data_IF_987126578168
#
_entry.id   IF_987126578168
#
_cell.length_a   1.000
_cell.length_b   1.000
_cell.length_c   1.000
_cell.angle_alpha   90.00
_cell.angle_beta   90.00
_cell.angle_gamma   90.00
#
_symmetry.space_group_name_H-M   'P 1'
#
loop_
_entity.id
_entity.type
_entity.pdbx_description
1 polymer ?
#
# COMPACT_ATOMS: atom_id res chain seq x y z
N UNK A 1 20.69 -19.31 -13.38
CA UNK A 1 19.26 -19.21 -12.41
C UNK A 1 18.86 -19.47 -12.91
N UNK A 2 17.66 -19.85 -12.52
CA UNK A 2 16.25 -20.05 -12.70
C UNK A 2 15.53 -18.98 -12.85
N UNK A 3 14.46 -18.89 -14.27
CA UNK A 3 13.61 -17.60 -13.82
C UNK A 3 12.09 -18.44 -14.11
N UNK A 4 11.15 -16.85 -13.53
CA UNK A 4 9.67 -17.14 -14.00
C UNK A 4 9.82 -16.84 -15.14
N UNK A 5 8.47 -18.07 -16.21
CA UNK A 5 7.78 -17.24 -17.23
C UNK A 5 7.28 -16.44 -17.48
N UNK A 6 6.67 -16.06 -18.32
CA UNK A 6 5.22 -14.78 -18.64
C UNK A 6 4.43 -15.17 -18.14
N UNK A 7 3.96 -16.95 -17.96
CA UNK A 7 2.58 -16.93 -17.65
C UNK A 7 2.72 -16.90 -15.78
N UNK A 8 3.56 -17.82 -15.61
CA UNK A 8 3.77 -17.45 -14.02
C UNK A 8 3.85 -16.43 -13.23
N UNK A 9 4.66 -15.46 -13.74
CA UNK A 9 4.93 -13.94 -14.11
C UNK A 9 3.18 -13.27 -13.83
N UNK A 10 2.38 -13.62 -15.13
CA UNK A 10 1.25 -13.09 -15.18
C UNK A 10 0.50 -13.34 -13.60
N UNK A 11 0.19 -14.49 -13.51
CA UNK A 11 -0.33 -15.41 -12.48
C UNK A 11 -0.12 -14.60 -11.30
N UNK A 12 0.86 -14.37 -10.89
CA UNK A 12 1.51 -13.70 -9.62
C UNK A 12 0.75 -12.25 -9.69
N UNK A 13 1.14 -11.50 -10.59
CA UNK A 13 0.78 -9.63 -11.20
C UNK A 13 -0.49 -10.14 -10.49
N UNK A 14 -1.68 -10.79 -11.33
CA UNK A 14 -2.64 -10.90 -11.08
C UNK A 14 -3.75 -11.55 -10.04
N UNK A 15 -2.94 -12.16 -9.48
CA UNK A 15 -3.43 -12.53 -7.73
C UNK A 15 -2.74 -11.39 -6.93
N UNK A 16 -1.97 -10.98 -7.00
CA UNK A 16 -1.27 -9.91 -6.03
C UNK A 16 -1.94 -8.70 -6.14
N UNK A 17 -2.43 -8.24 -7.19
CA UNK A 17 -3.60 -7.82 -7.92
C UNK A 17 -4.69 -7.52 -7.06
N UNK A 18 -5.34 -8.40 -6.88
CA UNK A 18 -6.57 -8.94 -6.34
C UNK A 18 -6.48 -8.96 -5.00
N UNK A 19 -5.73 -9.06 -4.57
CA UNK A 19 -5.69 -8.20 -2.65
C UNK A 19 -4.53 -7.82 -1.77
N UNK A 20 -3.66 -6.71 -3.07
CA UNK A 20 -3.19 -5.69 -2.73
C UNK A 20 -3.77 -4.48 -1.96
N UNK A 21 -5.29 -4.43 -2.20
CA UNK A 21 -6.17 -3.25 -1.64
C UNK A 21 -6.68 -3.44 -0.18
N UNK A 22 -7.10 -4.88 -0.24
CA UNK A 22 -7.47 -5.08 1.04
C UNK A 22 -6.63 -5.67 2.35
N UNK A 23 -5.25 -6.28 1.56
CA UNK A 23 -4.38 -7.16 2.58
C UNK A 23 -2.65 -6.51 2.85
N UNK A 24 -2.53 -5.48 1.72
CA UNK A 24 -1.48 -4.98 1.41
C UNK A 24 -0.54 -5.79 0.76
N UNK A 25 0.82 -5.75 0.91
CA UNK A 25 1.79 -6.59 -0.33
C UNK A 25 2.25 -7.91 0.37
N UNK A 26 2.42 -7.55 1.65
CA UNK A 26 2.78 -8.91 2.22
C UNK A 26 2.09 -10.44 2.28
N UNK A 27 0.74 -10.03 2.47
CA UNK A 27 -0.25 -11.37 2.69
C UNK A 27 -0.26 -11.74 1.50
N UNK A 28 -0.45 -11.42 0.35
CA UNK A 28 -0.69 -12.26 -0.96
C UNK A 28 0.64 -12.55 -1.20
N UNK A 29 1.96 -12.07 -0.82
CA UNK A 29 3.23 -13.44 -1.15
C UNK A 29 2.98 -14.56 -0.43
N UNK A 30 2.45 -14.57 1.13
CA UNK A 30 2.45 -15.62 1.98
C UNK A 30 1.05 -16.53 0.86
N UNK A 31 -0.19 -15.92 0.79
CA UNK A 31 -1.33 -16.95 0.30
C UNK A 31 -0.96 -17.58 -0.89
N UNK A 32 -0.09 -16.48 -1.71
CA UNK A 32 0.54 -17.33 -3.15
C UNK A 32 1.71 -18.21 -3.36
N UNK A 33 2.26 -18.11 -2.18
CA UNK A 33 3.52 -19.28 -1.96
C UNK A 33 2.60 -20.40 -1.34
N UNK A 34 1.88 -19.79 -0.05
CA UNK A 34 1.10 -21.27 0.19
C UNK A 34 0.20 -22.21 -0.78
N UNK A 35 -0.55 -21.26 -1.58
CA UNK A 35 -1.58 -22.06 -2.85
C UNK A 35 -0.79 -22.26 -4.06
N UNK A 36 0.67 -22.04 -4.06
CA UNK A 36 1.37 -22.62 -5.72
C UNK A 36 2.16 -23.26 -4.39
N UNK A 37 2.80 -24.03 -3.45
CA UNK A 37 3.46 -24.73 -3.10
C UNK A 37 4.55 -25.60 -3.92
N UNK A 38 3.75 -26.50 -4.63
CA UNK A 38 4.13 -27.53 -5.99
C UNK A 38 4.54 -26.60 -7.01
N UNK A 39 4.17 -25.93 -7.06
CA UNK A 39 4.57 -24.70 -8.76
C UNK A 39 5.93 -23.97 -8.03
N UNK A 40 6.72 -23.72 -9.52
CA UNK A 40 8.12 -22.96 -9.16
C UNK A 40 7.85 -21.77 -8.76
N UNK A 41 6.38 -20.93 -9.36
CA UNK A 41 6.22 -19.63 -9.19
C UNK A 41 5.87 -19.56 -7.39
N UNK A 42 5.15 -20.54 -6.70
CA UNK A 42 5.28 -20.40 -5.28
C UNK A 42 5.59 -20.72 -4.09
N UNK A 43 7.44 -21.39 -5.41
CA UNK A 43 8.66 -21.29 -4.10
C UNK A 43 9.93 -20.07 -4.21
N UNK A 44 9.51 -19.66 -5.70
CA UNK A 44 10.25 -17.91 -6.17
C UNK A 44 9.21 -17.28 -4.85
N UNK A 45 8.34 -17.09 -4.52
CA UNK A 45 7.32 -15.47 -4.10
C UNK A 45 7.36 -16.17 -2.20
N UNK A 46 7.97 -18.07 -1.93
CA UNK A 46 7.98 -17.87 -0.91
C UNK A 46 9.44 -17.75 -0.12
N UNK A 47 10.30 -17.51 -1.53
CA UNK A 47 11.54 -17.30 -0.58
C UNK A 47 11.40 -15.57 -0.63
N UNK A 48 10.94 -14.96 -1.59
CA UNK A 48 10.62 -13.42 -1.85
C UNK A 48 10.13 -13.38 0.11
N UNK A 49 9.03 -13.71 0.71
CA UNK A 49 8.22 -13.91 1.70
C UNK A 49 9.34 -14.07 2.78
N UNK A 50 10.00 -14.80 3.13
CA UNK A 50 10.68 -15.08 3.70
C UNK A 50 12.01 -14.33 4.14
N UNK A 51 12.44 -14.05 2.92
CA UNK A 51 13.39 -12.82 3.21
C UNK A 51 13.17 -11.60 4.08
N UNK A 52 11.76 -10.81 3.06
CA UNK A 52 11.25 -9.70 3.46
C UNK A 52 10.81 -10.24 5.67
N UNK A 53 10.27 -11.40 5.51
CA UNK A 53 10.14 -11.81 7.63
C UNK A 53 11.69 -11.35 7.82
N UNK A 54 12.44 -11.62 7.35
CA UNK A 54 13.71 -11.75 8.17
C UNK A 54 14.08 -9.99 8.33
N UNK A 55 12.99 -9.23 7.46
CA UNK A 55 13.73 -7.85 7.71
C UNK A 55 14.84 -7.20 6.78
N UNK A 56 14.59 -8.10 5.69
CA UNK A 56 15.26 -7.26 4.40
C UNK A 56 14.69 -6.39 3.55
N UNK A 57 15.41 -5.38 3.49
CA UNK A 57 14.95 -4.48 2.22
C UNK A 57 14.10 -5.12 0.94
N UNK A 58 13.10 -4.23 0.60
CA UNK A 58 13.18 -5.16 -1.01
C UNK A 58 13.77 -5.73 -1.61
N UNK A 59 14.87 -4.51 -2.44
CA UNK A 59 15.78 -5.20 -3.51
C UNK A 59 16.52 -5.90 -2.69
N UNK A 60 17.47 -6.33 -1.82
CA UNK A 60 18.15 -7.10 -1.40
C UNK A 60 17.31 -8.33 -1.15
N UNK A 61 15.91 -8.41 -0.99
CA UNK A 61 15.25 -9.55 -0.90
C UNK A 61 15.05 -10.21 -2.35
N UNK A 62 14.72 -9.32 -3.24
CA UNK A 62 14.58 -9.65 -4.72
C UNK A 62 15.88 -10.35 -5.09
N UNK A 63 17.14 -9.75 -4.45
CA UNK A 63 18.59 -10.05 -5.11
C UNK A 63 18.92 -10.99 -4.07
N UNK A 64 18.11 -12.01 -3.55
CA UNK A 64 18.86 -12.81 -2.98
C UNK A 64 17.84 -14.53 -3.48
N UNK A 65 17.09 -14.20 -4.40
CA UNK A 65 15.81 -15.47 -4.76
C UNK A 65 16.76 -15.97 -5.54
N UNK A 66 16.54 -17.49 -5.55
CA UNK A 66 16.95 -18.07 -6.10
C UNK A 66 16.84 -18.40 -7.62
N UNK A 67 14.96 -18.42 -7.66
CA UNK A 67 14.21 -18.28 -8.62
C UNK A 67 13.66 -16.83 -8.80
N UNK A 68 14.65 -15.70 -10.04
CA UNK A 68 14.22 -14.37 -10.01
C UNK A 68 13.03 -14.41 -11.09
N UNK A 69 12.11 -13.14 -10.64
CA UNK A 69 11.22 -12.88 -11.44
C UNK A 69 12.09 -12.38 -12.93
N UNK A 70 11.60 -12.36 -14.28
CA UNK A 70 12.17 -11.36 -15.31
C UNK A 70 12.85 -10.28 -14.87
N UNK A 71 13.88 -9.85 -15.22
CA UNK A 71 14.44 -8.73 -14.61
C UNK A 71 14.24 -7.07 -14.63
N UNK A 72 13.40 -7.11 -15.88
CA UNK A 72 12.29 -5.96 -16.34
C UNK A 72 11.07 -5.99 -15.07
N UNK A 73 10.92 -6.80 -15.10
CA UNK A 73 9.52 -7.06 -13.93
C UNK A 73 9.87 -6.42 -12.73
N UNK A 74 11.14 -7.32 -12.20
CA UNK A 74 11.52 -7.22 -10.76
C UNK A 74 12.40 -5.31 -10.55
N UNK A 75 12.87 -4.92 -11.68
CA UNK A 75 12.62 -3.28 -11.85
C UNK A 75 11.56 -2.55 -11.40
N UNK A 76 10.65 -3.00 -11.98
CA UNK A 76 9.17 -2.44 -11.67
C UNK A 76 8.67 -2.60 -10.33
N UNK A 77 9.02 -3.66 -10.01
CA UNK A 77 8.61 -4.07 -8.82
C UNK A 77 9.07 -3.76 -7.76
N UNK A 78 10.56 -3.62 -7.41
CA UNK A 78 11.51 -2.85 -6.60
C UNK A 78 10.76 -1.43 -6.65
N UNK A 79 10.79 -0.51 -8.26
CA UNK A 79 10.62 0.79 -7.82
C UNK A 79 9.53 1.20 -7.22
N UNK A 80 8.03 0.51 -7.79
CA UNK A 80 6.56 0.80 -7.67
C UNK A 80 6.62 0.73 -5.99
N UNK A 81 7.25 -0.16 -5.23
CA UNK A 81 7.42 -0.54 -3.85
C UNK A 81 8.11 0.94 -3.52
N UNK A 82 9.20 1.12 -3.94
CA UNK A 82 10.32 2.76 -3.27
C UNK A 82 9.26 3.67 -3.66
N UNK A 83 8.41 3.74 -4.68
CA UNK A 83 7.67 5.09 -5.14
C UNK A 83 6.34 4.77 -4.07
N UNK A 84 5.91 3.13 -3.58
CA UNK A 84 4.55 3.51 -2.74
C UNK A 84 3.11 3.55 -4.38
N UNK A 85 3.75 2.85 -5.23
CA UNK A 85 2.66 2.73 -5.85
C UNK A 85 2.51 1.29 -6.78
N UNK A 86 2.51 0.28 -5.89
CA UNK A 86 2.67 -0.91 -6.53
C UNK A 86 1.48 -1.38 -7.15
N UNK A 87 0.19 -0.88 -6.44
CA UNK A 87 -1.42 -1.27 -6.85
C UNK A 87 -1.41 -0.58 -8.15
N UNK A 88 -1.25 0.36 -8.60
CA UNK A 88 -1.00 0.95 -9.70
C UNK A 88 -0.17 0.42 -11.00
N UNK A 89 1.23 0.07 -10.41
CA UNK A 89 2.42 -0.84 -11.57
C UNK A 89 1.72 -2.29 -11.01
N UNK A 90 1.18 -2.97 -10.80
CA UNK A 90 0.05 -4.18 -11.16
C UNK A 90 -0.76 -4.50 -11.80
N UNK A 91 -1.52 -2.98 -11.84
CA UNK A 91 -2.36 -2.91 -12.50
C UNK A 91 -2.38 -2.81 -14.24
N UNK A 92 -0.96 -2.05 -14.01
CA UNK A 92 -0.71 -1.65 -15.75
C UNK A 92 -0.32 -2.92 -15.96
N UNK A 93 0.89 -3.42 -15.01
CA UNK A 93 1.13 -4.71 -15.16
C UNK A 93 0.51 -5.97 -15.73
N UNK A 94 -0.71 -6.07 -14.97
CA UNK A 94 -2.10 -6.92 -15.27
C UNK A 94 -2.34 -7.04 -16.57
N UNK A 95 -2.18 -5.41 -17.14
CA UNK A 95 -3.33 -5.36 -18.41
C UNK A 95 -2.18 -5.32 -19.78
N UNK A 96 -1.14 -5.25 -19.47
CA UNK A 96 -0.14 -5.53 -20.17
C UNK A 96 0.14 -7.42 -20.71
N UNK A 97 0.11 -7.90 -19.87
CA UNK A 97 0.07 -9.19 -19.64
C UNK A 97 -1.04 -10.02 -20.84
N UNK A 98 -2.05 -9.32 -20.42
CA UNK A 98 -3.61 -9.76 -20.91
C UNK A 98 -3.85 -9.08 -22.16
N UNK A 99 -3.19 -8.36 -22.75
CA UNK A 99 -3.43 -7.34 -23.90
C UNK A 99 -2.63 -7.39 -24.75
N UNK A 100 -1.17 -7.85 -25.01
CA UNK A 100 0.23 -8.05 -25.97
C UNK A 100 -0.38 -9.73 -26.17
N UNK A 101 -0.20 -9.43 -27.86
CA UNK A 101 -0.54 -10.83 -28.17
C UNK A 101 0.91 -11.06 -28.69
N UNK A 102 2.03 -10.42 -28.21
CA UNK A 102 3.50 -11.49 -28.20
C UNK A 102 4.38 -10.79 -27.18
N UNK A 103 5.02 -11.69 -27.79
CA UNK A 103 6.84 -11.71 -26.18
C UNK A 103 6.90 -10.04 -26.40
N UNK A 104 6.93 -10.12 -27.83
CA UNK A 104 7.99 -8.68 -27.70
C UNK A 104 7.01 -7.06 -28.22
N UNK A 105 6.06 -7.67 -27.98
CA UNK A 105 5.19 -6.35 -27.70
C UNK A 105 4.62 -5.97 -26.28
N UNK A 106 4.80 -7.26 -25.49
CA UNK A 106 4.25 -7.23 -23.64
C UNK A 106 6.05 -6.76 -23.68
N UNK A 107 7.57 -7.19 -23.84
CA UNK A 107 8.52 -6.59 -23.55
C UNK A 107 8.78 -5.06 -24.03
N UNK A 108 8.45 -4.37 -25.06
CA UNK A 108 8.46 -3.20 -25.75
C UNK A 108 7.20 -2.19 -24.48
N UNK A 109 6.24 -3.13 -24.08
CA UNK A 109 5.14 -2.64 -23.28
C UNK A 109 5.82 -2.00 -21.74
N UNK A 110 6.16 -3.55 -21.05
CA UNK A 110 7.08 -3.25 -19.72
C UNK A 110 8.11 -2.67 -20.06
N UNK A 111 8.82 -2.05 -20.86
CA UNK A 111 9.94 -1.23 -20.83
C UNK A 111 9.48 0.29 -21.07
N UNK A 112 8.72 0.71 -21.17
CA UNK A 112 7.84 1.86 -21.49
C UNK A 112 6.91 2.14 -19.78
N UNK A 113 6.87 0.86 -19.20
CA UNK A 113 6.04 1.23 -17.94
C UNK A 113 7.23 1.54 -17.44
N UNK A 114 8.84 0.64 -17.10
CA UNK A 114 9.36 0.78 -16.22
C UNK A 114 9.95 2.22 -16.60
N UNK A 115 10.30 2.67 -17.76
CA UNK A 115 10.62 4.19 -17.86
C UNK A 115 9.80 5.40 -17.50
N UNK A 116 8.77 5.30 -17.57
CA UNK A 116 7.46 5.92 -16.67
C UNK A 116 7.51 6.19 -15.34
N UNK A 117 7.68 4.94 -14.43
CA UNK A 117 8.23 5.08 -13.35
C UNK A 117 9.48 5.94 -13.03
N UNK A 118 10.59 5.20 -13.58
CA UNK A 118 12.03 5.90 -13.24
C UNK A 118 12.13 7.65 -13.40
N UNK A 119 11.11 8.32 -14.47
CA UNK A 119 11.58 9.26 -14.69
C UNK A 119 10.51 10.16 -14.39
N UNK A 120 9.49 9.44 -13.62
CA UNK A 120 8.27 9.86 -12.49
C UNK A 120 9.14 10.65 -11.42
N UNK A 121 9.09 11.80 -10.47
CA UNK A 121 9.26 12.34 -9.19
C UNK A 121 8.84 10.97 -8.42
N UNK A 122 9.75 11.42 -7.78
CA UNK A 122 9.07 10.65 -6.16
C UNK A 122 8.13 10.85 -5.51
N UNK A 123 6.96 10.35 -5.41
CA UNK A 123 5.53 10.63 -4.82
C UNK A 123 5.53 10.92 -3.59
N UNK A 124 4.67 12.07 -3.21
CA UNK A 124 5.03 12.27 -1.79
C UNK A 124 4.21 11.56 -0.76
N UNK A 125 3.27 10.81 -1.93
CA UNK A 125 2.14 9.48 -0.90
C UNK A 125 2.35 8.19 -0.94
N UNK A 126 1.49 7.43 -0.20
CA UNK A 126 1.67 6.11 0.16
C UNK A 126 0.67 5.65 -0.35
N UNK A 127 0.45 4.56 -1.36
CA UNK A 127 -0.08 3.78 -1.94
C UNK A 127 -1.88 3.55 -1.73
N UNK A 128 -3.18 3.84 -2.21
CA UNK A 128 -4.36 3.30 -2.02
C UNK A 128 -4.49 2.55 -1.03
N UNK A 129 -4.30 1.33 -0.90
CA UNK A 129 -4.72 0.36 -0.35
C UNK A 129 -3.81 0.50 1.34
N UNK A 130 -2.88 1.39 0.87
CA UNK A 130 -2.04 1.18 2.37
C UNK A 130 -2.57 2.74 3.20
N UNK A 131 -3.40 3.29 2.17
CA UNK A 131 -4.09 4.74 3.19
C UNK A 131 -5.10 4.18 3.55
N UNK A 132 -5.94 2.94 2.85
CA UNK A 132 -7.45 2.67 3.65
C UNK A 132 -6.93 1.95 4.69
N UNK A 133 -6.18 1.11 4.71
CA UNK A 133 -5.51 0.40 6.14
C UNK A 133 -5.55 1.30 7.41
N UNK A 134 -4.21 1.97 6.80
CA UNK A 134 -4.16 3.18 7.93
C UNK A 134 -5.33 3.88 8.54
N UNK A 135 -5.94 4.58 7.74
CA UNK A 135 -7.24 4.71 8.39
C UNK A 135 -8.18 4.16 9.29
N UNK A 136 -7.99 2.29 8.35
CA UNK A 136 -9.12 1.42 8.96
C UNK A 136 -8.32 1.25 10.27
N UNK A 137 -6.98 0.95 10.75
CA UNK A 137 -6.51 0.82 11.53
C UNK A 137 -6.88 1.97 13.36
N UNK A 138 -6.60 3.01 12.33
CA UNK A 138 -6.99 4.50 13.37
C UNK A 138 -8.53 4.28 13.75
N UNK A 139 -9.30 4.09 13.09
CA UNK A 139 -10.65 4.16 13.47
C UNK A 139 -11.03 2.82 14.33
N UNK A 140 -10.30 1.88 14.30
CA UNK A 140 -10.72 0.73 15.18
C UNK A 140 -10.01 1.04 16.49
N UNK A 141 -8.58 1.64 16.42
CA UNK A 141 -8.38 2.23 17.63
C UNK A 141 -9.43 3.42 18.49
N UNK A 142 -10.06 4.24 17.86
CA UNK A 142 -10.56 5.41 17.86
C UNK A 142 -11.67 4.61 18.81
N UNK A 143 -12.33 3.46 18.27
CA UNK A 143 -13.37 2.86 18.25
C UNK A 143 -12.95 1.95 20.22
N UNK A 144 -11.40 1.23 20.29
CA UNK A 144 -11.52 0.42 21.29
C UNK A 144 -11.08 1.47 22.56
N UNK A 145 -10.75 2.51 21.85
CA UNK A 145 -10.16 3.60 23.08
C UNK A 145 -11.42 4.60 23.51
N UNK A 146 -12.74 4.55 23.12
CA UNK A 146 -13.52 5.26 22.75
C UNK A 146 -13.48 6.73 23.05
N UNK A 147 -12.42 7.09 22.04
CA UNK A 147 -11.75 8.49 21.32
C UNK A 147 -12.64 9.14 20.61
N UNK A 148 -12.41 10.70 21.35
CA UNK A 148 -13.89 11.59 20.30
C UNK A 148 -12.74 12.34 19.38
N UNK A 149 -11.37 12.34 19.99
CA UNK A 149 -10.08 13.61 18.90
C UNK A 149 -9.08 12.32 18.83
N UNK A 150 -8.36 12.93 17.85
CA UNK A 150 -6.99 12.40 17.46
C UNK A 150 -6.44 13.26 17.13
N UNK A 151 -4.85 13.88 17.83
CA UNK A 151 -3.75 14.43 17.66
C UNK A 151 -2.84 13.27 16.66
N UNK A 152 -2.57 13.68 15.41
CA UNK A 152 -0.78 13.45 14.77
C UNK A 152 -0.49 13.83 14.43
N UNK A 153 0.99 14.08 15.41
CA UNK A 153 2.40 14.30 14.90
C UNK A 153 3.37 13.16 14.17
N UNK A 154 4.10 14.16 13.43
CA UNK A 154 4.98 13.22 12.81
C UNK A 154 6.53 14.00 13.21
N UNK A 155 7.52 13.38 14.07
CA UNK A 155 8.98 13.53 14.47
C UNK A 155 10.18 12.72 12.85
N UNK A 156 10.25 13.95 12.54
CA UNK A 156 11.11 13.34 11.36
C UNK A 156 10.58 12.37 10.42
N UNK A 157 11.06 11.77 9.60
CA UNK A 157 10.30 10.44 8.60
C UNK A 157 9.77 9.55 8.93
N UNK A 158 10.06 9.12 10.12
CA UNK A 158 10.61 7.69 10.83
C UNK A 158 9.29 7.38 11.81
N UNK A 159 8.61 8.43 12.71
CA UNK A 159 7.51 8.05 13.84
C UNK A 159 6.21 8.77 13.47
N UNK A 160 5.32 8.29 13.34
CA UNK A 160 3.64 8.48 13.44
C UNK A 160 3.44 8.58 15.29
N UNK A 161 3.21 9.71 15.48
CA UNK A 161 2.60 9.53 17.15
C UNK A 161 1.48 9.73 17.29
N UNK A 162 0.55 9.20 17.10
CA UNK A 162 -1.36 9.33 17.58
C UNK A 162 -1.65 9.14 18.72
N UNK A 163 -2.06 10.64 19.50
CA UNK A 163 -2.95 10.79 20.74
C UNK A 163 -4.24 10.78 20.59
N UNK A 164 -4.68 9.24 20.60
CA UNK A 164 -5.82 9.45 21.20
C UNK A 164 -6.80 10.52 22.11
N UNK A 165 -7.59 10.82 22.97
CA UNK A 165 -8.24 11.72 23.68
C UNK A 165 -9.86 11.17 23.55
N UNK A 166 -10.12 10.20 24.48
CA UNK A 166 -11.33 10.20 25.38
C UNK A 166 -11.89 10.06 26.70
N UNK A 167 -12.42 9.28 27.13
CA UNK A 167 -12.14 8.88 28.74
C UNK A 167 -10.92 9.23 29.38
N UNK A 168 -9.95 8.56 28.41
CA UNK A 168 -8.50 8.71 28.97
C UNK A 168 -7.75 9.00 27.76
N UNK A 169 -6.66 9.85 28.39
CA UNK A 169 -5.68 10.34 27.22
C UNK A 169 -4.77 9.06 26.59
N UNK A 170 -4.37 8.24 25.68
CA UNK A 170 -3.50 7.47 25.10
C UNK A 170 -2.59 7.69 24.08
N UNK A 171 -1.60 7.56 24.17
CA UNK A 171 -0.77 8.35 23.23
C UNK A 171 0.13 6.22 22.59
N UNK A 172 0.41 6.21 21.33
CA UNK A 172 0.81 5.60 20.79
C UNK A 172 2.16 6.28 19.75
N UNK A 173 3.27 5.24 19.24
CA UNK A 173 4.51 5.59 18.51
C UNK A 173 4.36 4.50 17.68
N UNK A 174 4.31 4.33 16.07
CA UNK A 174 4.00 3.04 15.63
C UNK A 174 4.75 3.31 14.56
N UNK A 175 6.12 2.58 14.02
CA UNK A 175 6.68 2.39 12.78
C UNK A 175 5.82 2.42 11.29
N UNK A 176 5.84 3.57 10.86
CA UNK A 176 5.08 3.84 9.55
C UNK A 176 6.01 4.29 8.53
N UNK A 177 5.51 4.54 6.94
CA UNK A 177 5.82 4.23 6.53
C UNK A 177 6.09 5.91 6.30
N UNK A 178 7.24 6.81 5.41
CA UNK A 178 7.65 7.48 6.18
C UNK A 178 6.73 8.82 5.49
N UNK A 179 5.73 8.73 4.54
CA UNK A 179 4.76 9.39 3.70
C UNK A 179 3.45 9.01 4.51
N UNK A 180 3.34 8.48 4.76
CA UNK A 180 1.70 8.60 5.52
C UNK A 180 1.08 9.54 6.75
N UNK A 181 1.75 10.22 7.26
CA UNK A 181 1.27 11.15 7.80
C UNK A 181 0.71 12.44 6.42
N UNK A 182 2.12 12.60 5.61
CA UNK A 182 1.58 13.68 4.15
C UNK A 182 -0.14 13.03 3.87
N UNK A 183 0.31 11.38 3.36
CA UNK A 183 -0.93 10.71 2.88
C UNK A 183 -2.28 10.86 3.67
N UNK A 184 -2.24 10.94 4.90
CA UNK A 184 -3.64 10.76 5.57
C UNK A 184 -4.14 12.29 5.43
N UNK A 185 -3.12 13.18 5.50
CA UNK A 185 -3.34 14.77 5.25
C UNK A 185 -3.69 14.92 4.32
N UNK A 186 -3.31 14.74 2.80
CA UNK A 186 -3.68 15.37 1.32
C UNK A 186 -4.74 14.74 1.39
N UNK A 187 -5.16 13.54 1.97
CA UNK A 187 -6.34 12.48 1.76
C UNK A 187 -7.84 13.24 2.35
N UNK A 188 -7.43 13.53 3.63
CA UNK A 188 -8.85 14.44 4.57
C UNK A 188 -8.88 15.60 3.81
N UNK A 189 -7.93 16.82 3.14
CA UNK A 189 -7.89 17.84 2.20
C UNK A 189 -9.05 17.36 1.12
N UNK A 190 -8.20 16.39 0.45
CA UNK A 190 -9.40 16.21 -0.98
C UNK A 190 -10.54 15.88 -0.11
N UNK A 191 -10.77 14.62 0.22
CA UNK A 191 -12.25 13.93 0.48
C UNK A 191 -13.49 14.96 1.41
N UNK A 192 -12.35 15.83 2.20
CA UNK A 192 -13.36 17.10 2.74
C UNK A 192 -14.03 18.04 2.07
N UNK A 193 -13.44 18.52 0.68
CA UNK A 193 -13.86 19.11 -0.25
C UNK A 193 -14.88 18.80 -0.81
N UNK A 194 -15.38 17.53 -0.72
CA UNK A 194 -16.60 16.30 -1.26
C UNK A 194 -17.92 16.21 -0.60
N UNK A 195 -18.84 16.53 -1.22
CA UNK A 195 -20.21 16.03 -0.75
C UNK A 195 -20.48 15.02 -0.22
N UNK A 196 -19.75 13.97 -0.89
CA UNK A 196 -20.22 12.47 -0.78
C UNK A 196 -19.03 11.86 0.51
N UNK A 197 -20.39 10.66 1.31
CA UNK A 197 -19.69 9.95 2.34
C UNK A 197 -18.28 9.25 1.35
N UNK A 198 -17.98 9.14 1.99
CA UNK A 198 -16.14 7.95 2.33
C UNK A 198 -16.83 6.76 2.58
N UNK A 199 -16.78 5.56 2.07
CA UNK A 199 -17.18 4.11 2.32
C UNK A 199 -15.39 3.83 2.99
N UNK A 200 -15.62 3.36 4.82
CA UNK A 200 -14.51 2.77 5.43
C UNK A 200 -15.15 1.17 5.64
N UNK A 201 -15.39 0.01 5.23
CA UNK A 201 -15.22 -1.09 5.45
C UNK A 201 -16.94 -1.28 6.07
N UNK A 202 -17.45 -0.54 5.36
CA UNK A 202 -19.39 -0.55 5.11
C UNK A 202 -19.88 0.42 6.22
N UNK A 203 -18.98 1.23 6.83
CA UNK A 203 -19.37 2.36 7.39
C UNK A 203 -19.21 3.69 6.89
N UNK A 204 -20.12 4.82 6.49
CA UNK A 204 -19.85 5.80 5.46
C UNK A 204 -19.57 7.22 6.31
N UNK A 205 -18.73 7.63 6.50
CA UNK A 205 -18.21 8.84 6.83
C UNK A 205 -18.11 9.88 6.18
N UNK A 206 -18.72 11.06 6.83
CA UNK A 206 -18.10 12.31 5.90
C UNK A 206 -17.47 13.23 6.79
N UNK A 207 -16.35 13.38 6.07
CA UNK A 207 -15.44 14.30 6.22
C UNK A 207 -15.63 15.83 5.71
N UNK A 208 -15.58 16.87 7.13
CA UNK A 208 -15.56 18.27 7.17
C UNK A 208 -13.93 18.72 7.09
N UNK A 209 -13.40 19.83 6.59
CA UNK A 209 -12.72 20.75 7.09
C UNK A 209 -13.01 21.51 8.43
N UNK A 210 -12.13 21.52 8.98
CA UNK A 210 -12.39 22.75 10.10
C UNK A 210 -11.42 24.01 10.17
N UNK A 211 -10.09 23.46 9.96
CA UNK A 211 -9.10 24.20 9.97
C UNK A 211 -8.19 23.86 9.32
N UNK A 212 -7.35 24.75 8.81
CA UNK A 212 -5.92 23.99 7.71
C UNK A 212 -5.55 22.53 7.66
N UNK A 213 -5.50 22.07 8.96
CA UNK A 213 -5.00 20.79 9.67
C UNK A 213 -5.88 20.04 10.47
N UNK A 214 -7.09 20.40 10.36
CA UNK A 214 -7.63 19.85 11.15
C UNK A 214 -9.11 19.91 10.95
N UNK A 215 -9.82 18.36 10.79
CA UNK A 215 -10.73 17.74 9.73
C UNK A 215 -12.22 17.01 11.14
N UNK A 216 -12.95 16.93 10.29
CA UNK A 216 -13.97 16.26 11.54
C UNK A 216 -15.13 14.81 10.74
N UNK A 217 -14.54 14.14 10.80
CA UNK A 217 -15.15 12.46 10.34
C UNK A 217 -16.65 12.61 11.11
N UNK A 218 -17.57 12.76 10.69
CA UNK A 218 -19.18 12.14 11.05
C UNK A 218 -19.61 11.04 10.53
N UNK A 219 -20.18 10.04 11.54
CA UNK A 219 -20.67 8.96 11.00
C UNK A 219 -21.96 9.12 12.21
N UNK A 220 -22.88 8.92 11.28
CA UNK A 220 -24.36 8.83 11.94
C UNK A 220 -24.48 9.91 13.13
N UNK A 221 -24.43 9.25 14.80
CA UNK A 221 -23.99 10.06 15.73
C UNK A 221 -23.16 10.31 16.51
N UNK A 222 -22.34 9.98 15.87
CA UNK A 222 -20.54 9.75 16.13
C UNK A 222 -19.52 10.75 15.52
N UNK A 223 -18.57 11.45 16.14
CA UNK A 223 -17.91 12.47 15.43
C UNK A 223 -16.79 12.19 16.62
N UNK A 224 -15.84 12.16 15.15
CA UNK A 224 -14.53 11.97 15.44
C UNK A 224 -13.84 13.42 14.94
N UNK A 225 -13.07 14.52 15.72
CA UNK A 225 -11.88 15.38 15.27
C UNK A 225 -10.59 14.87 15.23
N UNK A 226 -9.74 14.87 13.63
CA UNK A 226 -8.43 14.39 13.64
C UNK A 226 -7.62 15.93 13.51
N UNK A 227 -6.44 16.41 13.87
CA UNK A 227 -5.70 17.52 14.11
C UNK A 227 -4.29 17.06 13.66
N UNK A 228 -3.97 17.34 12.88
CA UNK A 228 -2.50 17.40 12.44
C UNK A 228 -1.54 18.34 12.67
N UNK A 229 -0.32 18.10 13.57
CA UNK A 229 0.51 19.24 13.81
C UNK A 229 1.83 19.02 13.06
#
# INVERSE_FOLDING_TARGET
MQKLDNNQTADFIAFTLSKIETTGFVSPLKEYAQTNSENVSGRAVDSLYQNLCQGMCFRDAFLAMQIRFPALVEEILVTAIEQSILDYALAEMDKIFKTSDSDSERLTALHCLRDKYNSSSKTETICHGCLIREFENILKRVETENACEIIFEQDGEKYFKQTYIGPKVVKYTEPCHSKTYKTLLAHLKEISGQSKPIDLNGKKYTAKKIEENKFKLVREQACLSMTFK
#
